data_IF_097250703363
#
_entry.id   IF_097250703363
#
_cell.length_a   1.000
_cell.length_b   1.000
_cell.length_c   1.000
_cell.angle_alpha   90.00
_cell.angle_beta   90.00
_cell.angle_gamma   90.00
#
_symmetry.space_group_name_H-M   'P 1'
#
loop_
_entity.id
_entity.type
_entity.pdbx_description
1 polymer ?
#
# COMPACT_ATOMS: atom_id res chain seq x y z
N UNK A 1 9.95 3.23 -11.73
CA UNK A 1 10.13 2.41 -11.72
C UNK A 1 11.30 1.62 -12.94
N UNK A 2 12.41 2.21 -13.33
CA UNK A 2 12.87 1.85 -14.81
C UNK A 2 13.32 0.33 -15.02
N UNK A 3 12.21 -0.62 -14.32
CA UNK A 3 12.52 -1.89 -14.74
C UNK A 3 13.69 -2.58 -15.07
N UNK A 4 14.44 -2.25 -14.33
CA UNK A 4 16.02 -2.77 -14.42
C UNK A 4 16.22 -3.69 -13.37
N UNK A 5 15.24 -4.56 -13.08
CA UNK A 5 15.52 -5.50 -12.54
C UNK A 5 16.96 -6.52 -11.93
N UNK A 6 17.19 -6.96 -12.86
CA UNK A 6 18.81 -7.83 -12.62
C UNK A 6 19.61 -7.14 -11.96
N UNK A 7 19.94 -5.89 -12.42
CA UNK A 7 20.96 -5.20 -11.97
C UNK A 7 20.39 -4.41 -10.65
N UNK A 8 19.08 -4.24 -10.39
CA UNK A 8 19.04 -3.78 -8.76
C UNK A 8 19.54 -5.18 -8.32
N UNK A 9 19.03 -6.02 -8.72
CA UNK A 9 19.20 -7.08 -7.55
C UNK A 9 20.73 -7.25 -7.32
N UNK A 10 21.63 -7.45 -8.46
CA UNK A 10 22.93 -7.42 -8.07
C UNK A 10 23.70 -6.48 -7.38
N UNK A 11 22.71 -4.93 -7.57
CA UNK A 11 23.63 -4.00 -6.83
C UNK A 11 23.06 -4.43 -5.24
N UNK A 12 21.82 -4.79 -4.89
CA UNK A 12 20.98 -4.84 -3.23
C UNK A 12 21.91 -5.97 -2.85
N UNK A 13 22.73 -6.98 -3.31
CA UNK A 13 23.38 -7.88 -3.10
C UNK A 13 24.66 -7.74 -2.99
N UNK A 14 25.24 -6.42 -3.25
CA UNK A 14 26.28 -6.44 -2.81
C UNK A 14 26.15 -5.36 -2.04
N UNK A 15 25.34 -4.46 -1.95
CA UNK A 15 25.30 -3.56 -0.45
C UNK A 15 25.00 -4.08 1.07
N UNK A 16 24.13 -5.03 0.40
CA UNK A 16 23.90 -6.35 1.74
C UNK A 16 25.30 -6.91 1.94
N UNK A 17 26.24 -7.27 1.63
CA UNK A 17 27.35 -7.96 1.64
C UNK A 17 28.41 -6.96 2.69
N UNK A 18 28.05 -6.08 2.54
CA UNK A 18 29.23 -4.83 3.40
C UNK A 18 28.01 -3.50 4.35
N UNK A 19 26.97 -4.06 4.61
CA UNK A 19 25.43 -3.97 5.55
C UNK A 19 26.59 -3.93 6.88
N UNK A 20 26.10 -3.26 7.75
CA UNK A 20 26.14 -3.38 8.70
C UNK A 20 25.54 -4.14 9.67
N UNK A 21 25.58 -4.72 10.91
CA UNK A 21 24.90 -5.85 11.73
C UNK A 21 23.88 -5.77 12.33
N UNK A 22 23.60 -4.10 12.12
CA UNK A 22 22.38 -3.54 12.90
C UNK A 22 21.80 -2.39 11.77
N UNK A 23 22.07 -2.35 10.55
CA UNK A 23 21.51 -1.77 8.94
C UNK A 23 20.21 -2.78 8.77
N UNK A 24 19.02 -2.37 9.94
CA UNK A 24 18.00 -3.45 9.09
C UNK A 24 17.22 -2.62 7.54
N UNK A 25 17.18 -1.13 7.51
CA UNK A 25 17.08 -1.07 5.97
C UNK A 25 17.46 -1.94 4.78
N UNK A 26 19.03 -2.05 5.22
CA UNK A 26 19.73 -2.24 4.08
C UNK A 26 19.58 -4.27 4.36
N UNK A 27 19.39 -4.87 5.31
CA UNK A 27 19.04 -6.21 5.73
C UNK A 27 17.69 -6.84 4.77
N UNK A 28 16.54 -5.71 5.10
CA UNK A 28 15.16 -6.12 4.20
C UNK A 28 14.90 -5.34 3.13
N UNK A 29 16.49 -4.58 2.27
CA UNK A 29 16.06 -4.36 1.25
C UNK A 29 16.04 -5.51 -0.26
N UNK A 30 17.02 -6.17 0.07
CA UNK A 30 16.81 -7.41 -0.52
C UNK A 30 15.70 -8.37 -1.33
N UNK A 31 15.13 -8.71 0.34
CA UNK A 31 14.09 -9.31 0.60
C UNK A 31 12.67 -8.07 -0.08
N UNK A 32 12.50 -6.71 0.48
CA UNK A 32 11.52 -6.20 -0.39
C UNK A 32 11.15 -5.86 -1.68
N UNK A 33 12.74 -6.50 -2.49
CA UNK A 33 12.82 -6.86 -3.78
C UNK A 33 12.02 -7.75 -4.29
N UNK A 34 12.63 -8.76 -3.56
CA UNK A 34 12.22 -10.22 -3.92
C UNK A 34 10.56 -10.44 -4.05
N UNK A 35 9.31 -9.60 -2.62
CA UNK A 35 8.72 -9.38 -2.76
C UNK A 35 7.67 -8.48 -3.65
N UNK A 36 8.18 -7.41 -4.18
CA UNK A 36 8.22 -6.61 -5.04
C UNK A 36 7.72 -7.35 -6.54
N UNK A 37 9.01 -8.05 -6.92
CA UNK A 37 9.17 -8.09 -8.18
C UNK A 37 8.53 -9.62 -8.34
N UNK A 38 8.30 -10.60 -7.66
CA UNK A 38 8.45 -11.81 -7.74
C UNK A 38 7.03 -12.57 -6.63
N UNK A 39 6.47 -11.12 -6.47
CA UNK A 39 5.12 -11.64 -5.29
C UNK A 39 5.24 -12.44 -3.94
N UNK A 40 6.33 -12.72 -3.96
CA UNK A 40 7.32 -13.73 -2.69
C UNK A 40 7.46 -12.71 -1.38
N UNK A 41 6.30 -13.27 -0.61
CA UNK A 41 6.71 -12.74 0.99
C UNK A 41 7.48 -13.52 1.98
N UNK A 42 8.11 -15.00 1.43
CA UNK A 42 8.86 -15.59 2.32
C UNK A 42 10.38 -15.41 2.48
N UNK A 43 11.33 -14.42 1.97
CA UNK A 43 12.48 -13.93 1.90
C UNK A 43 12.26 -12.78 3.34
N UNK A 44 10.78 -11.87 2.92
CA UNK A 44 10.71 -10.69 4.03
C UNK A 44 10.56 -11.26 5.33
N UNK A 45 9.73 -12.59 5.51
CA UNK A 45 9.53 -12.59 6.31
C UNK A 45 10.60 -13.45 7.64
N UNK A 46 11.32 -14.65 6.73
CA UNK A 46 12.81 -15.18 7.09
C UNK A 46 13.66 -14.01 7.88
N UNK A 47 13.73 -12.77 7.12
CA UNK A 47 14.50 -11.65 7.09
C UNK A 47 13.91 -10.87 8.06
N UNK A 48 12.61 -10.70 8.92
CA UNK A 48 12.69 -10.20 10.25
C UNK A 48 12.11 -11.05 11.04
N UNK A 49 11.99 -12.44 11.02
CA UNK A 49 12.38 -13.16 12.26
C UNK A 49 13.66 -13.39 12.47
N UNK A 50 14.27 -13.51 11.65
CA UNK A 50 16.48 -13.50 11.78
C UNK A 50 16.36 -12.35 12.71
N UNK A 51 16.13 -10.58 11.92
CA UNK A 51 15.93 -9.47 12.94
C UNK A 51 15.51 -9.13 14.56
N UNK A 52 14.61 -10.21 14.27
CA UNK A 52 13.52 -9.78 15.51
C UNK A 52 14.23 -11.12 16.54
N UNK A 53 14.74 -12.19 16.16
CA UNK A 53 15.39 -12.94 16.79
C UNK A 53 16.74 -12.37 17.66
N UNK A 54 17.31 -11.40 17.18
CA UNK A 54 18.66 -10.88 17.04
C UNK A 54 18.48 -9.78 18.09
N UNK A 55 17.72 -9.02 18.10
CA UNK A 55 17.48 -7.88 18.91
C UNK A 55 15.91 -7.25 18.94
N UNK A 56 14.81 -8.07 19.39
CA UNK A 56 13.48 -7.88 19.17
C UNK A 56 13.06 -6.38 19.82
N UNK A 57 13.62 -5.64 20.56
CA UNK A 57 12.95 -4.19 20.74
C UNK A 57 13.80 -3.31 20.09
N UNK A 58 15.10 -3.30 19.33
CA UNK A 58 15.91 -2.21 18.42
C UNK A 58 14.71 -1.94 17.09
N UNK A 59 14.69 -3.38 16.45
CA UNK A 59 13.95 -3.41 15.17
C UNK A 59 13.37 -3.39 15.23
N UNK A 60 11.42 -3.32 16.47
CA UNK A 60 10.61 -3.45 16.62
C UNK A 60 9.69 -2.75 15.60
N UNK A 61 9.92 -1.33 15.57
CA UNK A 61 9.34 -0.44 14.62
C UNK A 61 10.01 -0.37 13.24
N UNK A 62 11.46 -0.70 12.96
CA UNK A 62 12.18 -0.64 11.74
C UNK A 62 11.36 -1.80 10.97
N UNK A 63 10.78 -3.20 11.41
CA UNK A 63 10.34 -4.40 11.03
C UNK A 63 8.96 -4.03 10.69
N UNK A 64 7.90 -3.08 11.48
CA UNK A 64 6.65 -3.61 11.25
C UNK A 64 6.01 -3.25 10.53
N UNK A 65 6.49 -2.18 9.28
CA UNK A 65 5.52 -1.61 8.31
C UNK A 65 5.27 -3.03 7.46
N UNK A 66 6.87 -3.41 7.18
CA UNK A 66 6.85 -4.85 5.86
C UNK A 66 6.18 -5.95 6.52
N UNK A 67 6.67 -5.94 8.09
CA UNK A 67 5.59 -7.06 8.58
C UNK A 67 3.93 -7.01 8.76
N UNK A 68 3.56 -5.63 8.47
CA UNK A 68 2.35 -5.57 8.28
C UNK A 68 1.46 -5.50 6.80
N UNK A 69 2.80 -5.43 5.51
CA UNK A 69 2.59 -5.77 4.19
C UNK A 69 2.69 -7.20 4.35
N UNK A 70 3.48 -7.92 5.14
CA UNK A 70 3.38 -9.27 4.76
C UNK A 70 1.86 -10.04 5.16
N UNK A 71 1.61 -9.66 6.37
CA UNK A 71 0.25 -9.63 7.18
C UNK A 71 -1.01 -9.60 6.11
N UNK A 72 -1.23 -8.57 5.78
CA UNK A 72 -2.08 -7.67 4.71
C UNK A 72 -1.75 -8.46 3.52
N UNK A 73 -0.84 -9.30 2.82
CA UNK A 73 -0.82 -9.94 1.51
C UNK A 73 -1.32 -11.42 1.61
N UNK A 74 -1.20 -11.80 2.88
CA UNK A 74 -1.28 -13.28 3.30
C UNK A 74 -3.08 -13.46 3.41
N UNK A 75 -3.48 -12.64 4.28
CA UNK A 75 -4.62 -12.36 5.24
C UNK A 75 -4.34 -12.51 6.59
N UNK A 76 -3.69 -12.86 6.90
CA UNK A 76 -3.42 -12.74 8.10
C UNK A 76 -3.50 -11.70 8.99
N UNK A 77 -5.40 -11.60 9.52
CA UNK A 77 -5.90 -10.30 10.49
C UNK A 77 -5.10 -10.63 11.99
N UNK A 78 -4.35 -11.68 12.29
CA UNK A 78 -4.05 -11.92 13.33
C UNK A 78 -2.41 -10.86 13.72
N UNK A 79 -1.96 -11.52 12.73
CA UNK A 79 -0.32 -10.80 12.07
C UNK A 79 -0.49 -9.17 12.38
N UNK A 80 -1.32 -8.98 11.42
CA UNK A 80 -1.48 -7.82 10.84
C UNK A 80 -2.11 -6.48 11.95
N UNK A 81 -2.89 -7.13 12.60
CA UNK A 81 -2.75 -7.00 13.87
C UNK A 81 -2.31 -6.24 15.36
N UNK A 82 -0.99 -6.98 15.19
CA UNK A 82 0.04 -7.67 15.91
C UNK A 82 1.36 -6.29 15.40
N UNK A 83 1.81 -6.45 14.21
CA UNK A 83 2.01 -6.10 13.16
C UNK A 83 2.01 -4.23 13.66
N UNK A 84 0.60 -3.86 13.07
CA UNK A 84 0.15 -2.45 13.71
C UNK A 84 0.52 -1.89 14.72
N UNK A 85 -0.18 -2.90 15.74
CA UNK A 85 0.23 -2.51 17.47
C UNK A 85 1.47 -2.45 17.45
N UNK A 86 2.53 -3.04 16.74
CA UNK A 86 4.35 -2.72 16.69
C UNK A 86 4.55 -1.27 16.19
N UNK A 87 4.07 -0.88 15.50
CA UNK A 87 3.98 0.71 14.38
C UNK A 87 3.86 1.64 15.64
N UNK A 88 2.66 1.47 16.36
CA UNK A 88 2.08 2.55 17.26
C UNK A 88 1.22 3.30 16.41
N UNK A 89 1.12 5.07 16.74
CA UNK A 89 0.66 5.57 16.47
C UNK A 89 1.13 7.03 15.14
N UNK A 90 2.42 6.49 14.76
CA UNK A 90 2.98 7.56 13.98
C UNK A 90 2.79 7.45 12.94
N UNK A 91 2.31 7.89 11.55
CA UNK A 91 2.84 7.81 10.39
C UNK A 91 3.27 6.84 9.76
N UNK A 92 1.78 5.71 9.74
CA UNK A 92 1.83 4.10 9.25
C UNK A 92 1.87 5.01 7.64
N UNK A 93 2.63 4.02 6.98
CA UNK A 93 3.09 3.95 5.63
C UNK A 93 3.11 2.72 4.98
N UNK A 94 2.30 2.05 4.31
CA UNK A 94 2.24 0.62 3.98
C UNK A 94 2.83 0.13 2.80
N UNK A 95 2.71 0.73 1.72
CA UNK A 95 3.35 0.57 0.40
C UNK A 95 4.21 1.80 -0.45
N UNK A 96 3.92 3.31 -0.08
CA UNK A 96 4.73 4.73 -0.12
C UNK A 96 4.48 5.68 1.31
N UNK A 97 4.63 7.14 0.30
CA UNK A 97 4.92 7.55 1.03
C UNK A 97 3.43 8.33 1.47
N UNK A 98 2.31 7.83 1.01
CA UNK A 98 1.21 8.28 1.98
C UNK A 98 0.91 7.78 3.00
N UNK A 99 0.44 8.38 3.95
CA UNK A 99 0.02 8.26 5.63
C UNK A 99 -1.35 7.85 5.55
N UNK A 100 -1.35 7.09 6.59
CA UNK A 100 -2.79 6.17 6.69
C UNK A 100 -3.12 6.87 8.66
N UNK A 101 -4.32 6.75 8.63
CA UNK A 101 -4.46 6.98 10.25
C UNK A 101 -4.38 5.26 10.89
N UNK A 102 -4.64 5.40 11.98
CA UNK A 102 -4.69 4.05 12.47
C UNK A 102 -5.58 3.11 12.34
N UNK A 103 -6.91 3.70 12.56
CA UNK A 103 -8.15 3.65 12.49
C UNK A 103 -8.71 2.92 10.82
N UNK A 104 -7.81 3.52 10.22
CA UNK A 104 -8.36 3.39 8.48
C UNK A 104 -7.67 1.90 8.10
N UNK A 105 -6.28 1.29 8.99
CA UNK A 105 -5.90 0.51 9.08
C UNK A 105 -6.65 -0.72 9.54
N UNK A 106 -7.34 -0.68 10.88
CA UNK A 106 -8.16 -0.98 11.54
C UNK A 106 -9.45 -1.70 10.64
N UNK A 107 -9.57 -0.74 9.93
CA UNK A 107 -10.81 -0.63 8.79
C UNK A 107 -10.28 -1.78 7.58
N UNK A 108 -9.54 -1.29 7.36
CA UNK A 108 -8.38 -2.43 5.81
C UNK A 108 -8.76 -3.83 7.07
N UNK A 109 -8.10 -4.22 8.11
CA UNK A 109 -8.01 -5.52 8.68
C UNK A 109 -9.37 -6.04 8.66
N UNK A 110 -10.21 -5.26 9.55
CA UNK A 110 -11.36 -5.92 9.85
C UNK A 110 -12.41 -6.44 8.83
N UNK A 111 -12.51 -5.11 7.03
CA UNK A 111 -12.66 -5.78 6.09
C UNK A 111 -12.03 -7.20 5.54
N UNK A 112 -10.84 -7.21 5.45
CA UNK A 112 -10.12 -8.51 5.13
C UNK A 112 -10.49 -9.59 5.69
N UNK A 113 -10.86 -9.26 6.75
CA UNK A 113 -11.25 -10.55 7.68
C UNK A 113 -13.05 -11.03 8.12
N UNK A 114 -13.73 -10.00 6.92
CA UNK A 114 -15.05 -10.35 6.86
C UNK A 114 -16.04 -9.68 8.30
N UNK A 115 -14.67 -8.73 8.74
CA UNK A 115 -15.27 -8.48 10.04
C UNK A 115 -16.57 -6.85 9.82
N UNK A 116 -17.09 -6.80 9.43
CA UNK A 116 -18.17 -5.76 8.58
C UNK A 116 -18.82 -4.73 9.71
N UNK A 117 -18.76 -5.26 10.81
CA UNK A 117 -19.13 -4.17 12.16
C UNK A 117 -17.70 -3.29 12.68
N UNK A 118 -17.03 -4.11 12.28
CA UNK A 118 -15.69 -3.50 12.90
C UNK A 118 -14.77 -2.45 12.33
N UNK A 119 -15.11 -2.82 10.87
CA UNK A 119 -14.64 -2.81 9.41
C UNK A 119 -15.81 -1.05 9.20
N UNK A 120 -17.02 -0.94 9.45
CA UNK A 120 -17.66 0.05 9.67
C UNK A 120 -17.18 1.30 10.72
N UNK A 121 -17.18 0.44 11.78
CA UNK A 121 -16.81 1.27 13.29
C UNK A 121 -15.57 1.84 12.89
N UNK A 122 -14.50 1.48 12.38
CA UNK A 122 -13.00 2.05 12.24
C UNK A 122 -13.17 2.54 11.09
N UNK A 123 -13.77 2.61 9.57
CA UNK A 123 -13.74 3.88 8.84
C UNK A 123 -14.17 4.76 9.27
N UNK A 124 -15.28 4.92 10.17
CA UNK A 124 -16.13 5.99 10.81
C UNK A 124 -14.71 6.62 11.45
N UNK A 125 -14.37 5.88 12.61
CA UNK A 125 -13.16 6.79 12.97
C UNK A 125 -11.86 7.38 12.69
N UNK A 126 -11.50 6.60 11.24
CA UNK A 126 -11.19 6.76 10.38
C UNK A 126 -10.99 8.36 9.56
N UNK A 127 -12.44 8.53 9.22
CA UNK A 127 -12.93 9.41 8.43
C UNK A 127 -13.07 11.18 9.88
N UNK A 128 -13.47 11.02 11.17
CA UNK A 128 -13.39 11.98 11.46
C UNK A 128 -11.92 12.27 12.30
N UNK A 129 -10.91 11.48 11.74
CA UNK A 129 -9.65 12.53 12.20
C UNK A 129 -8.98 12.91 10.76
N UNK A 130 -9.60 11.92 9.35
CA UNK A 130 -9.47 12.53 7.65
C UNK A 130 -9.65 13.57 7.97
N UNK A 131 -10.79 14.08 7.93
CA UNK A 131 -12.23 15.07 7.93
C UNK A 131 -10.57 16.65 8.62
N UNK A 132 -9.87 16.34 9.60
CA UNK A 132 -9.33 17.39 10.37
C UNK A 132 -8.53 17.48 9.34
N UNK A 133 -7.26 16.55 8.66
CA UNK A 133 -6.44 16.63 8.44
C UNK A 133 -6.60 17.56 7.00
N UNK A 134 -7.07 17.09 5.86
CA UNK A 134 -8.11 17.48 4.96
C UNK A 134 -8.21 19.02 5.22
N UNK A 135 -8.61 19.53 6.02
CA UNK A 135 -9.07 20.56 6.47
C UNK A 135 -8.14 21.83 6.65
N UNK A 136 -6.34 21.05 7.39
CA UNK A 136 -5.59 21.63 7.51
C UNK A 136 -4.62 21.69 6.50
N UNK A 137 -5.06 20.92 5.36
CA UNK A 137 -3.79 20.84 3.94
C UNK A 137 -4.83 20.67 3.08
N UNK A 138 -5.53 21.24 2.50
CA UNK A 138 -6.87 21.39 1.63
C UNK A 138 -6.27 21.68 0.31
N UNK A 139 -4.73 21.68 -0.34
CA UNK A 139 -4.14 21.57 -1.09
C UNK A 139 -2.94 20.67 -1.21
N UNK A 140 -3.51 19.45 -0.32
CA UNK A 140 -2.39 18.39 -0.08
C UNK A 140 -3.32 17.09 -0.90
N UNK A 141 -3.31 16.56 -2.00
CA UNK A 141 -3.83 15.66 -2.92
C UNK A 141 -3.81 14.03 -2.52
N UNK A 142 -2.91 13.88 -1.09
CA UNK A 142 -2.64 12.54 -1.15
C UNK A 142 -3.21 12.22 0.30
N UNK A 143 -3.70 13.66 1.17
CA UNK A 143 -5.03 13.60 2.42
C UNK A 143 -6.49 13.06 2.04
N UNK A 144 -6.58 13.93 0.72
CA UNK A 144 -8.05 13.76 0.02
C UNK A 144 -8.42 12.61 -0.39
N UNK A 145 -6.88 11.48 -1.38
CA UNK A 145 -7.06 10.20 -1.70
C UNK A 145 -7.76 8.99 -0.12
N UNK A 146 -7.15 9.55 1.04
CA UNK A 146 -6.99 8.80 2.29
C UNK A 146 -8.76 8.70 2.48
N UNK A 147 -9.21 9.96 2.33
CA UNK A 147 -10.66 10.21 2.93
C UNK A 147 -10.93 9.85 1.87
N UNK A 148 -11.20 9.99 0.54
CA UNK A 148 -11.84 9.07 -0.64
C UNK A 148 -11.69 7.12 -0.40
N UNK A 149 -10.38 6.68 0.31
CA UNK A 149 -10.77 5.36 0.58
C UNK A 149 -10.96 5.06 1.35
N UNK A 150 -11.61 6.07 2.46
CA UNK A 150 -12.68 5.62 3.82
C UNK A 150 -13.85 6.01 3.52
N UNK A 151 -14.13 6.77 2.62
CA UNK A 151 -15.82 6.88 2.18
C UNK A 151 -15.92 5.69 0.94
N UNK A 152 -15.18 5.21 0.25
CA UNK A 152 -15.61 3.64 -0.02
C UNK A 152 -15.42 2.29 0.77
N UNK A 153 -14.33 2.54 1.70
CA UNK A 153 -14.82 1.73 2.94
C UNK A 153 -16.06 2.01 3.52
N UNK A 154 -16.59 2.63 3.63
CA UNK A 154 -17.96 3.36 4.28
C UNK A 154 -19.48 3.19 3.55
N UNK A 155 -18.81 2.83 2.19
CA UNK A 155 -20.33 2.32 0.66
C UNK A 155 -20.41 4.03 0.41
N UNK A 156 -19.95 5.33 0.99
CA UNK A 156 -20.37 6.85 0.23
C UNK A 156 -19.90 6.69 -0.74
N UNK A 157 -20.09 5.48 -2.27
CA UNK A 157 -19.67 5.94 -3.36
C UNK A 157 -19.20 7.64 -4.11
N UNK A 158 -20.28 7.99 -4.30
CA UNK A 158 -20.39 9.56 -4.73
C UNK A 158 -19.53 10.49 -4.03
N UNK A 159 -19.59 10.44 -2.77
CA UNK A 159 -18.12 11.17 -1.93
C UNK A 159 -16.62 10.73 -2.19
N UNK A 160 -16.57 9.16 -2.19
CA UNK A 160 -15.42 8.50 -2.72
C UNK A 160 -14.96 9.12 -3.69
N UNK A 161 -15.98 8.96 -4.67
CA UNK A 161 -15.20 9.09 -6.10
C UNK A 161 -15.05 10.85 -6.49
N UNK A 162 -15.73 11.63 -6.14
CA UNK A 162 -15.32 13.32 -5.94
C UNK A 162 -13.84 13.60 -4.91
N UNK A 163 -13.66 12.76 -4.04
CA UNK A 163 -12.82 13.33 -2.97
C UNK A 163 -11.48 12.53 -3.96
N UNK A 164 -11.43 11.60 -4.71
CA UNK A 164 -10.33 10.88 -5.16
C UNK A 164 -10.30 11.80 -6.54
N UNK A 165 -11.13 12.56 -7.09
CA UNK A 165 -10.83 13.77 -8.80
C UNK A 165 -10.47 14.69 -7.98
N UNK A 166 -10.74 15.27 -7.14
CA UNK A 166 -10.91 16.62 -6.39
C UNK A 166 -8.83 16.24 -6.30
N UNK A 167 -8.55 15.05 -5.50
CA UNK A 167 -7.09 14.66 -5.43
C UNK A 167 -6.24 14.88 -6.64
N UNK A 168 -7.06 14.28 -7.70
CA UNK A 168 -6.12 14.48 -8.99
C UNK A 168 -5.72 15.47 -9.83
N UNK A 169 -6.86 16.60 -9.40
CA UNK A 169 -6.98 17.65 -9.78
C UNK A 169 -5.99 18.81 -8.91
N UNK A 170 -5.76 18.66 -7.93
CA UNK A 170 -4.50 19.06 -7.04
C UNK A 170 -3.77 19.12 -7.38
N UNK A 171 -3.31 17.79 -8.01
CA UNK A 171 -1.80 17.42 -8.62
C UNK A 171 -1.90 16.38 -9.28
N UNK A 172 -2.10 17.14 -10.86
CA UNK A 172 -2.05 16.61 -12.40
C UNK A 172 -0.57 15.96 -12.24
N UNK A 173 -0.69 14.62 -12.72
CA UNK A 173 0.64 13.73 -13.00
C UNK A 173 1.57 14.58 -13.94
N UNK A 174 1.30 15.86 -14.67
CA UNK A 174 2.28 16.49 -15.55
C UNK A 174 3.07 17.85 -14.87
N UNK A 175 2.38 18.08 -13.60
CA UNK A 175 3.48 18.65 -12.95
C UNK A 175 3.94 18.34 -11.74
N UNK A 176 3.52 16.67 -11.47
CA UNK A 176 4.70 16.06 -10.33
C UNK A 176 4.33 14.56 -11.02
N UNK A 177 5.08 14.11 -11.80
CA UNK A 177 5.28 12.43 -12.18
C UNK A 177 5.20 11.62 -10.83
N UNK A 178 5.85 11.92 -9.78
CA UNK A 178 5.85 11.22 -8.68
C UNK A 178 4.49 11.12 -7.92
N UNK A 179 4.42 12.24 -7.30
CA UNK A 179 3.42 12.47 -6.50
C UNK A 179 2.09 12.16 -7.37
N UNK A 180 1.60 12.74 -8.33
CA UNK A 180 0.39 12.61 -8.81
C UNK A 180 0.30 11.29 -9.60
N UNK A 181 1.61 9.86 -9.74
CA UNK A 181 1.02 8.90 -9.70
C UNK A 181 0.60 7.63 -9.08
N UNK A 182 0.69 8.49 -7.27
CA UNK A 182 0.30 8.34 -6.53
C UNK A 182 -1.26 7.89 -6.31
N UNK A 183 -1.85 9.32 -6.61
CA UNK A 183 -3.09 9.94 -6.81
C UNK A 183 -4.10 9.24 -7.62
N UNK A 184 -3.24 8.53 -8.57
CA UNK A 184 -4.03 7.89 -9.94
C UNK A 184 -4.21 6.50 -9.10
N UNK A 185 -3.11 5.51 -8.79
CA UNK A 185 -3.06 4.86 -8.07
C UNK A 185 -4.43 4.39 -6.74
N UNK A 186 -4.23 5.26 -6.36
CA UNK A 186 -5.14 5.46 -5.40
C UNK A 186 -7.05 5.63 -5.50
N UNK A 187 -6.78 6.22 -6.96
CA UNK A 187 -8.27 6.39 -7.47
C UNK A 187 -8.57 5.46 -7.78
N UNK A 188 -8.06 4.62 -8.53
CA UNK A 188 -8.00 3.41 -8.63
C UNK A 188 -8.89 2.52 -8.11
N UNK A 189 -7.84 2.22 -6.76
CA UNK A 189 -8.56 1.74 -5.81
C UNK A 189 -9.20 2.12 -5.24
N UNK A 190 -10.07 3.45 -5.17
CA UNK A 190 -11.15 3.71 -4.47
C UNK A 190 -12.38 3.34 -5.63
N UNK A 191 -12.15 3.55 -7.21
CA UNK A 191 -13.37 2.97 -7.72
C UNK A 191 -13.17 1.44 -7.78
N UNK A 192 -12.54 0.64 -7.56
CA UNK A 192 -12.54 -0.90 -7.27
C UNK A 192 -13.33 -0.98 -5.74
N UNK A 193 -13.37 -0.15 -4.85
CA UNK A 193 -14.31 -0.63 -3.62
C UNK A 193 -15.17 -0.23 -3.51
N UNK A 194 -15.54 1.03 -4.26
CA UNK A 194 -16.99 1.25 -4.80
C UNK A 194 -17.87 0.35 -6.15
N UNK A 195 -17.12 -0.59 -6.63
CA UNK A 195 -17.51 -1.54 -7.37
C UNK A 195 -17.24 -0.93 -9.17
N UNK A 196 -16.81 0.39 -9.54
CA UNK A 196 -16.86 1.06 -10.40
C UNK A 196 -15.56 0.29 -10.99
N UNK A 197 -15.67 -1.32 -11.82
CA UNK A 197 -14.74 -1.88 -12.16
C UNK A 197 -13.72 -1.27 -13.64
N UNK A 198 -14.59 -0.75 -14.42
CA UNK A 198 -14.38 0.00 -15.54
C UNK A 198 -13.15 0.73 -15.11
N UNK A 199 -13.54 2.36 -14.67
CA UNK A 199 -13.18 3.41 -14.31
C UNK A 199 -12.27 2.49 -13.61
N UNK A 200 -11.66 1.97 -12.40
CA UNK A 200 -10.60 1.34 -11.59
C UNK A 200 -9.56 0.74 -12.57
N UNK A 201 -10.23 -0.29 -13.71
CA UNK A 201 -9.28 -0.60 -14.71
C UNK A 201 -8.70 0.37 -16.08
N UNK A 202 -8.92 1.24 -16.35
CA UNK A 202 -8.75 2.35 -16.73
C UNK A 202 -7.79 3.68 -15.90
N UNK A 203 -7.81 3.86 -14.83
CA UNK A 203 -7.22 4.01 -14.02
C UNK A 203 -5.84 3.58 -13.70
N UNK A 204 -5.94 2.06 -13.08
CA UNK A 204 -4.78 1.44 -13.31
C UNK A 204 -4.32 1.08 -14.41
N UNK A 205 -4.69 1.31 -15.90
CA UNK A 205 -3.37 1.32 -16.46
C UNK A 205 -3.11 2.34 -16.95
N UNK A 206 -3.38 3.58 -16.40
CA UNK A 206 -2.27 4.67 -16.33
C UNK A 206 -1.59 4.46 -15.35
N UNK A 207 -1.92 4.41 -14.05
CA UNK A 207 -1.20 4.31 -12.85
C UNK A 207 0.52 3.43 -12.90
N UNK A 208 0.20 2.20 -14.49
CA UNK A 208 1.21 1.58 -14.37
C UNK A 208 2.15 2.11 -15.23
N UNK A 209 1.99 3.41 -16.16
CA UNK A 209 2.64 3.98 -17.23
C UNK A 209 4.26 4.24 -16.58
N UNK A 210 5.15 4.34 -17.10
CA UNK A 210 6.53 4.85 -16.42
C UNK A 210 5.86 6.36 -16.41
N UNK A 211 6.83 6.93 -15.49
CA UNK A 211 7.38 6.61 -14.01
C UNK A 211 6.39 5.12 -13.59
N UNK A 212 6.90 4.73 -12.58
CA UNK A 212 5.73 3.82 -12.05
C UNK A 212 6.11 3.66 -10.53
N UNK A 213 5.09 3.54 -9.70
CA UNK A 213 5.87 2.74 -8.22
C UNK A 213 4.84 1.54 -8.09
N UNK A 214 3.73 1.36 -8.82
CA UNK A 214 2.49 0.20 -8.94
C UNK A 214 3.82 -1.06 -9.08
N UNK A 215 3.85 -1.66 -8.66
CA UNK A 215 4.04 -3.02 -8.86
C UNK A 215 3.66 -4.78 -8.94
N UNK A 216 4.46 -5.58 -9.82
CA UNK A 216 3.33 -6.84 -9.97
C UNK A 216 3.19 -7.43 -8.60
N UNK A 217 3.93 -7.50 -7.52
CA UNK A 217 3.74 -7.61 -6.25
C UNK A 217 3.05 -7.31 -5.35
N UNK A 218 2.56 -6.01 -5.48
CA UNK A 218 1.41 -5.61 -4.89
C UNK A 218 0.47 -5.68 -5.10
N UNK A 219 -0.15 -5.61 -7.05
CA UNK A 219 -1.43 -5.91 -7.66
C UNK A 219 -1.51 -7.50 -7.14
N UNK A 220 -0.69 -8.30 -7.17
CA UNK A 220 -0.70 -9.98 -6.91
C UNK A 220 -0.95 -9.72 -5.39
N UNK A 221 -0.45 -9.30 -4.43
CA UNK A 221 -0.77 -9.24 -2.82
C UNK A 221 -2.03 -8.71 -2.31
N UNK A 222 -1.83 -7.03 -2.65
CA UNK A 222 -2.38 -6.47 -1.85
C UNK A 222 -3.73 -6.39 -1.69
N UNK A 223 -4.77 -6.31 -0.55
CA UNK A 223 -6.11 -6.94 -0.64
C UNK A 223 -6.98 -5.15 -1.09
N UNK A 224 -6.21 -4.52 -1.39
CA UNK A 224 -6.60 -3.22 -1.98
C UNK A 224 -7.47 -3.93 -3.64
N UNK A 225 -6.85 -4.73 -4.07
CA UNK A 225 -7.11 -5.18 -5.42
C UNK A 225 -8.15 -6.26 -5.45
N UNK A 226 -8.24 -7.01 -4.74
CA UNK A 226 -9.49 -8.10 -4.34
C UNK A 226 -10.74 -8.04 -5.02
N UNK A 227 -10.87 -6.55 -5.23
CA UNK A 227 -12.59 -6.52 -5.85
C UNK A 227 -12.41 -6.68 -7.45
N UNK A 228 -10.90 -6.38 -7.87
CA UNK A 228 -10.73 -6.53 -9.26
C UNK A 228 -10.17 -7.84 -9.99
N UNK A 229 -9.92 -9.11 -8.80
CA UNK A 229 -9.54 -9.81 -9.14
C UNK A 229 -10.68 -11.09 -10.05
N UNK A 230 -9.66 -11.81 -11.00
CA UNK A 230 -10.97 -12.62 -11.85
C UNK A 230 -11.77 -11.29 -12.95
N UNK A 231 -11.57 -10.02 -12.98
CA UNK A 231 -11.63 -9.12 -14.48
C UNK A 231 -10.17 -9.27 -14.83
N UNK A 232 -11.07 -9.91 -16.87
CA UNK A 232 -9.75 -10.54 -17.98
C UNK A 232 -9.04 -8.77 -17.72
N UNK A 233 -9.42 -8.14 -17.64
CA UNK A 233 -8.55 -6.70 -18.16
C UNK A 233 -7.73 -6.39 -16.81
N UNK A 234 -7.96 -6.73 -15.50
CA UNK A 234 -7.06 -6.61 -14.15
C UNK A 234 -5.61 -7.34 -14.83
N UNK A 235 -6.68 -9.33 -14.88
CA UNK A 235 -5.35 -10.05 -14.55
C UNK A 235 -4.45 -9.53 -16.46
N UNK A 236 -4.96 -8.79 -17.27
CA UNK A 236 -3.58 -8.68 -18.27
C UNK A 236 -3.04 -7.39 -17.92
N UNK A 237 -3.11 -6.72 -16.88
CA UNK A 237 -2.54 -5.81 -16.43
C UNK A 237 -1.74 -6.37 -15.50
N UNK A 238 -1.95 -7.31 -14.46
CA UNK A 238 -1.44 -7.89 -13.62
C UNK A 238 0.09 -8.81 -14.62
N UNK A 239 -0.64 -9.26 -15.55
CA UNK A 239 0.48 -10.33 -16.19
C UNK A 239 1.32 -9.17 -16.94
N UNK A 240 1.23 -8.31 -17.52
CA UNK A 240 1.95 -7.15 -18.16
C UNK A 240 3.40 -6.85 -17.65
N UNK A 241 3.02 -6.92 -15.83
CA UNK A 241 4.15 -5.98 -15.10
C UNK A 241 5.08 -7.41 -14.64
N UNK A 242 4.51 -8.91 -14.44
CA UNK A 242 4.85 -10.06 -14.47
C UNK A 242 6.88 -9.89 -14.81
N UNK A 243 7.22 -10.64 -13.41
CA UNK A 243 8.63 -10.70 -13.61
C UNK A 243 8.77 -11.55 -15.33
N UNK A 244 9.75 -10.92 -16.27
CA UNK A 244 10.92 -12.05 -17.09
C UNK A 244 11.69 -12.57 -17.17
#
# INVERSE_FOLDING_TARGET
RFRRYAEAKRWLTRALAVAEPDDVLMKLALPNWELDVNANTRPLHEAIDSLRATNPAAVRSATAANWLFCALAERDGAAATQALSALGNKEIRIVDQVQFNRAFVEGVIARMTNDEQKAQSAFTAAHAEQEKIVAAQPDFGPSWCVLGMIDAGLGRKEEALREGRHALELLPVEKDALVGQYLVRYFAVIAAWVGEKDLACEQLAIAIRPPSNVGYGELKLMPWWDPLRGDPRFEKIVASLAPK
#
